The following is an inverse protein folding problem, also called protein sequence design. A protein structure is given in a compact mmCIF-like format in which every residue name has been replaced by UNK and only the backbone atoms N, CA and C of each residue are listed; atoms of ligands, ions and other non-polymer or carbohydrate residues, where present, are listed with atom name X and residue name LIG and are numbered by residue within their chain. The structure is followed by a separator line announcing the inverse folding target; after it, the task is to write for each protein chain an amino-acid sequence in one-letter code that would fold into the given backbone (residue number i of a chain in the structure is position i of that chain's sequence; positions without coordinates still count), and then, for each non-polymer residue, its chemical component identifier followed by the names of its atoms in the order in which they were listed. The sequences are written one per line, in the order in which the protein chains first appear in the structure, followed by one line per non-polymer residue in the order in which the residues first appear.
data_IF_449740257213
#
_entry.id   IF_449740257213
#
_cell.length_a   1.000
_cell.length_b   1.000
_cell.length_c   1.000
_cell.angle_alpha   90.00
_cell.angle_beta   90.00
_cell.angle_gamma   90.00
#
_symmetry.space_group_name_H-M   'P 1'
#
loop_
_entity.id
_entity.type
_entity.pdbx_description
1 polymer ?
#
# COMPACT_ATOMS: atom_id res chain seq x y z
N UNK A 1 -14.70 34.84 -2.58
CA UNK A 1 -13.36 34.60 -3.71
C UNK A 1 -13.66 34.38 -4.96
N UNK A 2 -12.53 34.91 -5.91
CA UNK A 2 -13.11 34.62 -7.78
C UNK A 2 -12.87 33.57 -7.88
N UNK A 3 -13.59 33.36 -9.07
CA UNK A 3 -13.60 31.96 -9.77
C UNK A 3 -11.46 31.15 -10.18
N UNK A 4 -11.28 32.24 -10.90
CA UNK A 4 -9.67 32.06 -10.53
C UNK A 4 -8.66 31.57 -9.68
N UNK A 5 -9.24 32.34 -8.86
CA UNK A 5 -7.72 31.87 -7.22
C UNK A 5 -8.49 30.45 -6.87
N UNK A 6 -9.91 29.55 -6.83
CA UNK A 6 -10.44 28.68 -6.70
C UNK A 6 -9.81 27.55 -8.11
N UNK A 7 -9.81 28.22 -8.96
CA UNK A 7 -8.97 27.50 -10.69
C UNK A 7 -7.43 27.11 -10.08
N UNK A 8 -7.00 28.12 -9.96
CA UNK A 8 -5.71 27.95 -9.66
C UNK A 8 -4.94 27.12 -8.37
N UNK A 9 -5.88 26.59 -7.19
CA UNK A 9 -5.88 25.72 -6.53
C UNK A 9 -6.36 24.68 -6.81
N UNK A 10 -7.14 24.59 -7.74
CA UNK A 10 -7.91 23.21 -8.26
C UNK A 10 -6.33 22.75 -9.32
N UNK A 11 -5.99 23.70 -9.82
CA UNK A 11 -4.82 23.08 -11.12
C UNK A 11 -3.59 22.44 -10.25
N UNK A 12 -3.44 23.34 -8.80
CA UNK A 12 -1.94 22.74 -8.23
C UNK A 12 -2.49 21.08 -7.47
N UNK A 13 -3.49 20.93 -7.42
CA UNK A 13 -4.05 20.08 -6.78
C UNK A 13 -4.43 18.66 -7.83
N UNK A 14 -4.38 18.99 -9.09
CA UNK A 14 -4.53 18.31 -10.71
C UNK A 14 -2.81 17.67 -10.62
N UNK A 15 -2.19 19.26 -10.85
CA UNK A 15 -0.98 18.84 -11.27
C UNK A 15 -0.05 17.61 -9.88
N UNK A 16 -0.13 17.71 -8.42
CA UNK A 16 -0.35 16.96 -7.61
C UNK A 16 -0.43 15.61 -7.59
N UNK A 17 -1.64 15.47 -8.46
CA UNK A 17 -1.88 14.29 -8.74
C UNK A 17 -1.36 14.03 -9.92
N UNK A 18 -0.77 14.13 -10.86
CA UNK A 18 0.10 13.57 -12.55
C UNK A 18 1.52 13.45 -11.53
N UNK A 19 2.00 14.29 -10.89
CA UNK A 19 3.23 14.25 -10.30
C UNK A 19 3.52 12.88 -8.96
N UNK A 20 1.89 12.11 -8.66
CA UNK A 20 2.19 10.87 -8.18
C UNK A 20 2.72 11.79 -6.56
N UNK A 21 2.22 12.87 -6.28
CA UNK A 21 2.74 13.08 -4.88
C UNK A 21 1.41 13.39 -3.98
N UNK A 22 0.31 13.09 -4.35
CA UNK A 22 -0.87 12.59 -3.52
C UNK A 22 -1.32 11.11 -3.16
N UNK A 23 -0.93 11.05 -2.01
CA UNK A 23 -1.74 9.40 -1.66
C UNK A 23 -3.34 9.48 -1.46
N UNK A 24 -3.98 8.10 -1.35
CA UNK A 24 -5.59 8.37 -1.21
C UNK A 24 -5.77 9.65 -0.27
N UNK A 25 -5.59 9.80 0.77
CA UNK A 25 -5.80 10.37 1.70
C UNK A 25 -5.92 11.75 1.66
N UNK A 26 -4.32 11.76 1.51
CA UNK A 26 -4.12 13.73 0.66
C UNK A 26 -4.85 14.11 -0.01
N UNK A 27 -5.30 13.18 -1.44
CA UNK A 27 -6.29 13.37 -2.24
C UNK A 27 -7.54 13.95 -1.63
N UNK A 28 -8.44 13.50 -0.86
CA UNK A 28 -9.42 13.32 -0.08
C UNK A 28 -9.17 14.65 1.05
N UNK A 29 -8.47 14.88 1.83
CA UNK A 29 -7.75 15.98 2.03
C UNK A 29 -8.37 17.81 1.09
N UNK A 30 -7.46 17.26 0.12
CA UNK A 30 -7.23 18.17 -1.07
C UNK A 30 -8.97 18.49 -1.67
N UNK A 31 -9.95 17.18 -1.83
CA UNK A 31 -11.14 17.51 -2.04
C UNK A 31 -11.77 18.36 -0.74
N UNK A 32 -11.90 17.86 0.16
CA UNK A 32 -12.18 18.61 1.02
C UNK A 32 -12.21 20.33 1.18
N UNK A 33 -10.86 20.24 1.30
CA UNK A 33 -10.69 21.83 0.98
C UNK A 33 -10.58 22.86 -0.19
N UNK A 34 -10.94 22.19 -1.69
CA UNK A 34 -11.34 22.47 -2.38
C UNK A 34 -12.88 22.82 -2.09
N UNK A 35 -13.92 21.93 -1.89
CA UNK A 35 -15.01 22.50 -1.29
C UNK A 35 -15.41 23.59 -1.05
N UNK A 36 -14.91 23.42 0.30
CA UNK A 36 -15.14 24.75 1.11
C UNK A 36 -14.61 25.91 0.35
N UNK A 37 -13.71 26.11 -0.98
CA UNK A 37 -12.82 26.98 -1.93
C UNK A 37 -14.32 27.13 -2.67
N UNK A 38 -14.62 25.75 -2.74
CA UNK A 38 -15.87 26.29 -4.00
C UNK A 38 -16.94 27.31 -3.72
N UNK A 39 -17.44 26.97 -2.38
CA UNK A 39 -18.89 27.93 -1.54
C UNK A 39 -18.38 29.18 -1.77
N UNK A 40 -17.02 29.49 -1.66
CA UNK A 40 -16.49 30.68 -1.05
C UNK A 40 -16.73 31.26 -2.84
N UNK A 41 -16.74 30.93 -3.62
CA UNK A 41 -16.95 31.83 -4.86
C UNK A 41 -18.18 32.64 -5.11
N UNK A 42 -17.92 33.82 -5.53
CA UNK A 42 -19.17 34.61 -4.90
C UNK A 42 -20.24 34.71 -5.97
N UNK A 43 -19.83 34.54 -7.42
CA UNK A 43 -20.73 34.44 -8.49
C UNK A 43 -21.10 33.01 -8.24
N UNK A 44 -22.54 33.13 -8.52
CA UNK A 44 -23.35 31.93 -8.82
C UNK A 44 -23.04 30.83 -9.49
N UNK A 45 -23.00 31.57 -10.79
CA UNK A 45 -22.38 31.14 -12.15
C UNK A 45 -21.12 30.49 -11.90
N UNK A 46 -19.66 31.02 -11.47
CA UNK A 46 -18.65 30.48 -11.57
C UNK A 46 -18.49 29.65 -10.48
N UNK A 47 -19.51 29.34 -9.08
CA UNK A 47 -19.57 28.33 -8.10
C UNK A 47 -20.65 27.16 -8.59
N UNK A 48 -21.21 27.27 -9.62
CA UNK A 48 -21.47 26.07 -10.61
C UNK A 48 -20.62 25.35 -11.20
N UNK A 49 -19.95 26.41 -11.75
CA UNK A 49 -18.36 26.02 -12.75
C UNK A 49 -17.73 25.27 -11.65
N UNK A 50 -17.07 26.07 -10.54
CA UNK A 50 -16.30 25.54 -9.33
C UNK A 50 -16.48 23.83 -9.25
N UNK A 51 -17.85 24.17 -9.08
CA UNK A 51 -19.05 22.44 -8.30
C UNK A 51 -18.64 21.50 -9.55
N UNK A 52 -18.76 21.95 -10.61
CA UNK A 52 -18.23 20.86 -12.29
C UNK A 52 -16.45 20.45 -11.84
N UNK A 53 -16.15 21.33 -11.79
CA UNK A 53 -14.33 20.76 -11.58
C UNK A 53 -14.05 19.96 -10.23
N UNK A 54 -14.77 20.52 -9.60
CA UNK A 54 -14.50 19.82 -8.18
C UNK A 54 -15.17 17.86 -7.92
N UNK A 55 -15.97 18.13 -8.93
CA UNK A 55 -16.92 16.26 -9.53
C UNK A 55 -15.83 15.89 -9.72
N UNK A 56 -15.23 16.32 -11.09
CA UNK A 56 -13.81 15.39 -11.58
C UNK A 56 -12.93 14.93 -10.62
N UNK A 57 -12.24 15.58 -9.97
CA UNK A 57 -11.47 15.05 -8.63
C UNK A 57 -12.08 14.00 -7.72
N UNK A 58 -13.60 14.18 -7.38
CA UNK A 58 -14.32 13.05 -6.67
C UNK A 58 -14.00 12.29 -7.23
N UNK A 59 -14.47 12.08 -8.80
CA UNK A 59 -14.44 10.71 -9.50
C UNK A 59 -13.12 9.96 -9.93
N UNK A 60 -12.25 10.79 -9.94
CA UNK A 60 -10.71 10.44 -9.35
C UNK A 60 -10.85 10.15 -8.08
N UNK A 61 -10.97 10.60 -6.90
CA UNK A 61 -10.84 9.95 -5.90
C UNK A 61 -11.60 8.62 -5.33
N UNK A 62 -12.44 8.71 -5.93
CA UNK A 62 -13.93 7.21 -5.95
C UNK A 62 -13.01 6.05 -6.36
N UNK A 63 -12.33 7.12 -7.73
CA UNK A 63 -12.08 5.51 -8.73
C UNK A 63 -10.46 5.05 -8.59
N UNK A 64 -9.98 5.90 -7.03
CA UNK A 64 -8.97 5.60 -6.79
C UNK A 64 -8.99 4.75 -5.73
N UNK A 65 -9.97 5.10 -4.58
CA UNK A 65 -10.34 4.25 -3.76
C UNK A 65 -10.96 2.81 -4.48
N UNK A 66 -11.47 2.61 -5.20
CA UNK A 66 -11.70 1.35 -5.67
C UNK A 66 -11.12 0.11 -6.27
N UNK A 67 -9.61 1.23 -6.48
CA UNK A 67 -8.80 0.40 -6.98
C UNK A 67 -7.81 0.02 -6.23
N UNK A 68 -7.78 1.28 -4.87
CA UNK A 68 -6.80 0.58 -3.57
C UNK A 68 -7.12 -0.20 -2.63
N UNK A 69 -6.67 -1.55 -2.81
CA UNK A 69 -6.08 -2.46 -2.01
C UNK A 69 -6.64 -1.79 -0.42
N UNK A 70 -7.55 -2.64 0.08
CA UNK A 70 -7.78 -1.98 1.88
C UNK A 70 -6.50 -1.85 2.31
N UNK A 71 -6.18 -0.89 3.59
CA UNK A 71 -5.02 -1.14 4.23
C UNK A 71 -4.72 -1.93 5.29
N UNK A 72 -3.09 -2.70 5.38
CA UNK A 72 -3.18 -3.93 5.59
C UNK A 72 -3.52 -3.78 7.30
N UNK A 73 -3.88 -5.12 7.57
CA UNK A 73 -4.48 -5.53 8.90
C UNK A 73 -2.99 -5.07 10.05
N UNK A 74 -3.02 -4.82 11.31
CA UNK A 74 -2.09 -4.17 11.80
C UNK A 74 -1.52 -5.77 12.61
N UNK A 75 -2.77 -6.78 12.23
CA UNK A 75 -2.30 -8.11 12.95
C UNK A 75 -1.16 -8.51 11.58
N UNK A 76 -1.41 -8.50 10.20
CA UNK A 76 -0.84 -8.88 9.05
C UNK A 76 0.84 -8.08 9.30
N UNK A 77 0.27 -6.71 9.13
CA UNK A 77 1.86 -5.94 8.91
C UNK A 77 3.05 -6.75 10.32
N UNK A 78 2.48 -6.70 11.50
CA UNK A 78 3.59 -7.66 12.50
C UNK A 78 3.94 -8.50 11.74
N UNK A 79 2.98 -9.39 11.58
CA UNK A 79 3.34 -10.92 10.87
C UNK A 79 3.98 -10.64 9.71
N UNK A 80 4.18 -9.73 9.15
CA UNK A 80 5.16 -9.75 7.98
C UNK A 80 6.59 -9.17 8.12
N UNK A 81 6.76 -7.94 8.99
CA UNK A 81 7.93 -7.79 9.66
C UNK A 81 8.68 -8.91 10.25
N UNK A 82 8.06 -9.64 11.30
CA UNK A 82 8.62 -11.04 11.36
C UNK A 82 8.80 -11.97 10.16
N UNK A 83 7.93 -12.33 9.43
CA UNK A 83 8.42 -13.01 8.32
C UNK A 83 9.55 -12.61 7.79
N UNK A 84 9.66 -10.86 7.79
CA UNK A 84 10.64 -10.92 6.63
C UNK A 84 12.15 -10.81 7.32
N UNK A 85 12.02 -10.79 8.52
CA UNK A 85 13.28 -10.60 9.37
C UNK A 85 13.99 -12.39 9.51
N UNK A 86 13.16 -13.46 9.49
CA UNK A 86 13.26 -14.63 9.21
C UNK A 86 13.91 -15.01 8.13
N UNK A 87 12.99 -14.46 7.12
CA UNK A 87 13.73 -14.54 5.83
C UNK A 87 15.27 -14.07 5.36
N UNK A 88 15.74 -12.55 6.08
CA UNK A 88 16.51 -12.37 6.06
C UNK A 88 17.52 -13.43 6.74
N UNK A 89 17.16 -13.99 8.03
CA UNK A 89 18.29 -14.43 8.62
C UNK A 89 18.86 -15.89 7.39
N UNK A 90 17.37 -16.37 7.82
CA UNK A 90 17.79 -17.98 6.49
C UNK A 90 18.61 -17.52 5.46
N UNK A 91 18.27 -16.19 4.79
CA UNK A 91 19.64 -16.10 3.56
C UNK A 91 20.88 -15.70 3.97
N UNK A 92 20.95 -15.19 4.95
CA UNK A 92 21.73 -14.58 5.79
C UNK A 92 23.15 -15.45 6.38
N UNK A 93 22.33 -16.75 6.73
CA UNK A 93 22.79 -18.00 6.80
C UNK A 93 24.42 -18.32 6.42
N UNK A 94 24.87 -18.37 7.33
CA UNK A 94 26.17 -19.24 6.64
C UNK A 94 26.74 -20.21 7.65
N UNK A 95 27.60 -21.53 7.16
CA UNK A 95 28.05 -22.24 7.89
C UNK A 95 27.81 -23.78 6.99
N UNK A 96 27.77 -24.55 7.75
CA UNK A 96 27.50 -26.30 7.74
C UNK A 96 26.42 -26.07 6.62
N UNK A 97 25.68 -26.69 5.75
CA UNK A 97 24.93 -26.59 4.63
C UNK A 97 23.53 -27.56 5.50
N UNK A 98 24.04 -28.23 6.17
CA UNK A 98 22.92 -28.76 6.90
C UNK A 98 22.35 -28.12 8.10
N UNK A 99 23.34 -27.30 8.76
CA UNK A 99 22.61 -25.80 9.74
C UNK A 99 21.62 -25.07 9.05
N UNK A 100 21.91 -24.35 7.84
CA UNK A 100 21.60 -24.12 6.59
C UNK A 100 19.78 -24.44 6.44
N UNK A 101 20.11 -25.43 6.03
CA UNK A 101 18.52 -26.16 5.84
C UNK A 101 18.04 -26.13 6.77
N UNK A 102 18.17 -26.42 8.32
CA UNK A 102 17.33 -26.37 9.05
C UNK A 102 16.94 -25.32 9.45
N UNK A 103 17.54 -23.78 9.19
CA UNK A 103 16.88 -22.72 9.30
C UNK A 103 16.39 -22.41 8.92
N UNK A 104 16.38 -22.55 7.52
CA UNK A 104 15.39 -22.58 5.88
C UNK A 104 14.03 -23.38 6.84
N UNK A 105 14.23 -24.10 6.93
CA UNK A 105 13.03 -25.06 7.34
C UNK A 105 12.61 -24.39 8.68
N UNK A 106 13.17 -24.22 9.33
CA UNK A 106 12.37 -23.40 10.97
C UNK A 106 11.88 -21.93 10.37
N UNK A 107 12.44 -21.39 9.62
CA UNK A 107 12.00 -20.12 9.47
C UNK A 107 10.32 -20.42 8.44
N UNK A 108 10.57 -21.39 7.37
CA UNK A 108 9.55 -21.49 6.81
C UNK A 108 8.17 -21.47 7.45
N UNK A 109 8.45 -22.86 8.91
CA UNK A 109 7.95 -23.48 9.87
C UNK A 109 6.58 -22.31 10.79
N UNK A 110 7.67 -21.21 10.80
CA UNK A 110 7.50 -19.74 11.62
C UNK A 110 6.46 -18.95 11.22
N UNK A 111 6.88 -18.77 9.13
CA UNK A 111 6.31 -18.16 9.25
C UNK A 111 4.51 -18.50 8.30
N UNK A 112 4.28 -19.55 8.45
CA UNK A 112 3.47 -20.56 8.29
C UNK A 112 2.56 -20.32 9.34
N UNK A 113 3.00 -20.65 10.82
CA UNK A 113 2.04 -20.01 11.84
C UNK A 113 1.74 -18.65 12.15
N UNK A 114 2.85 -17.86 11.20
CA UNK A 114 2.23 -16.52 11.65
C UNK A 114 1.13 -16.39 10.92
N UNK A 115 1.13 -16.43 9.33
CA UNK A 115 0.30 -16.65 8.31
C UNK A 115 -1.21 -17.05 9.15
N UNK A 116 -1.18 -18.16 10.09
CA UNK A 116 -2.58 -18.46 10.57
C UNK A 116 -2.90 -17.75 11.46
N UNK A 117 -2.09 -16.67 12.17
CA UNK A 117 -3.16 -15.46 12.79
C UNK A 117 -3.76 -14.37 11.96
N UNK A 118 -3.10 -14.87 10.82
CA UNK A 118 -3.89 -13.42 10.02
C UNK A 118 -5.23 -14.16 9.10
N UNK A 119 -6.10 -13.29 9.74
CA UNK A 119 -7.98 -13.83 9.03
C UNK A 119 -8.04 -13.17 7.53
N UNK A 120 -7.53 -12.47 7.14
CA UNK A 120 -7.44 -11.73 5.69
C UNK A 120 -7.31 -13.28 4.99
N UNK A 121 -7.99 -13.52 3.82
CA UNK A 121 -7.02 -14.44 2.77
C UNK A 121 -6.35 -13.92 2.11
N UNK A 122 -5.90 -12.60 1.66
CA UNK A 122 -4.67 -12.22 0.63
C UNK A 122 -3.55 -11.83 0.85
N UNK A 123 -4.14 -11.44 2.82
CA UNK A 123 -2.85 -10.84 3.58
C UNK A 123 -2.22 -12.47 3.95
N UNK A 124 -2.75 -13.46 4.41
CA UNK A 124 -2.21 -14.88 4.71
C UNK A 124 -1.50 -15.53 3.71
N UNK A 125 -2.26 -15.57 2.60
CA UNK A 125 -1.55 -15.82 1.40
C UNK A 125 -0.19 -14.86 0.91
N UNK A 126 -0.14 -13.82 1.39
CA UNK A 126 1.15 -12.84 0.96
C UNK A 126 1.89 -13.63 1.78
N UNK A 127 1.47 -13.97 3.15
CA UNK A 127 2.59 -14.46 4.26
C UNK A 127 3.42 -15.65 3.56
N UNK A 128 2.60 -16.70 3.43
CA UNK A 128 2.73 -17.85 2.50
C UNK A 128 3.49 -17.91 1.75
N UNK A 129 3.68 -16.66 0.67
CA UNK A 129 4.54 -16.85 -0.54
C UNK A 129 5.80 -16.76 -0.10
N UNK A 130 5.75 -16.19 0.86
CA UNK A 130 7.48 -16.26 1.50
C UNK A 130 8.49 -16.99 2.00
N UNK A 131 7.40 -17.93 2.23
CA UNK A 131 7.87 -19.55 2.12
C UNK A 131 8.65 -20.01 0.93
N UNK A 132 8.17 -19.64 -0.36
CA UNK A 132 8.66 -20.33 -1.51
C UNK A 132 10.48 -19.80 -1.78
N UNK A 133 10.59 -19.11 -1.55
CA UNK A 133 12.20 -19.09 -1.83
C UNK A 133 13.37 -19.47 -0.92
N UNK A 134 12.07 -19.54 0.55
CA UNK A 134 13.24 -20.48 1.76
C UNK A 134 13.33 -22.14 1.36
N UNK A 135 11.95 -22.38 0.21
CA UNK A 135 12.26 -23.86 -0.30
C UNK A 135 13.49 -24.29 -1.04
N UNK A 136 12.71 -23.41 -1.96
CA UNK A 136 14.16 -23.88 -3.02
C UNK A 136 15.35 -23.51 -2.42
N UNK A 137 15.94 -22.72 -1.75
CA UNK A 137 17.20 -22.28 -0.82
C UNK A 137 17.64 -23.36 -0.59
N UNK A 138 16.64 -24.58 0.47
CA UNK A 138 16.44 -25.85 1.25
C UNK A 138 16.96 -26.78 0.46
N UNK A 139 16.25 -26.90 -0.87
CA UNK A 139 16.09 -28.06 -2.12
C UNK A 139 17.52 -27.76 -2.88
N UNK A 140 18.15 -26.64 -2.97
CA UNK A 140 19.33 -26.22 -3.74
C UNK A 140 20.65 -26.69 -2.66
N UNK A 141 20.75 -26.12 -1.63
CA UNK A 141 21.62 -26.91 -0.43
C UNK A 141 21.79 -28.29 -0.75
N UNK A 142 20.33 -29.08 -0.51
CA UNK A 142 19.96 -30.28 -0.20
C UNK A 142 21.02 -31.06 -1.88
N UNK A 143 20.55 -30.64 -2.88
CA UNK A 143 21.52 -31.22 -4.03
C UNK A 143 22.57 -31.14 -4.30
N UNK A 144 23.30 -30.06 -3.49
CA UNK A 144 24.43 -29.36 -3.86
C UNK A 144 25.74 -30.49 -2.91
N UNK A 145 25.07 -31.70 -2.36
CA UNK A 145 25.89 -32.09 -1.38
C UNK A 145 26.30 -33.31 -1.79
#
# INVERSE_FOLDING_TARGET
MRYDEFRSAYDAVQQACLDARLDVDGLAAEVGRLAVLADQVELRSEREEAASDLASLTDLLEMVRRNTPPPASPAYEKAFQEASALTAEANAADGPVTERIKLAQRAIKKIRTLADRVEDPGERFTLLKMTEPLAILADGLEHSR
#
